data_IF_483030480822
#
_entry.id   IF_483030480822
#
_cell.length_a   1.000
_cell.length_b   1.000
_cell.length_c   1.000
_cell.angle_alpha   90.00
_cell.angle_beta   90.00
_cell.angle_gamma   90.00
#
_symmetry.space_group_name_H-M   'P 1'
#
loop_
_entity.id
_entity.type
_entity.pdbx_description
1 polymer ?
#
# COMPACT_ATOMS: atom_id res chain seq x y z
N UNK A 1 8.75 -1.78 9.49
CA UNK A 1 8.78 -2.51 8.16
C UNK A 1 8.16 -0.91 7.18
N UNK A 2 6.95 -0.49 7.40
CA UNK A 2 6.54 0.38 7.18
C UNK A 2 6.16 1.63 7.88
N UNK A 3 7.87 2.01 9.27
CA UNK A 3 7.41 3.10 10.14
C UNK A 3 7.71 4.44 9.49
N UNK A 4 7.46 5.52 10.07
CA UNK A 4 7.54 6.71 9.53
C UNK A 4 6.94 7.21 8.15
N UNK A 5 5.55 6.29 7.76
CA UNK A 5 5.40 6.54 6.18
C UNK A 5 4.49 7.84 6.52
N UNK A 6 4.18 8.55 5.78
CA UNK A 6 3.44 9.58 5.28
C UNK A 6 2.60 8.99 4.16
N UNK A 7 1.36 9.20 3.96
CA UNK A 7 0.53 7.99 3.40
C UNK A 7 -0.31 9.54 2.59
N UNK A 8 -0.28 10.64 3.22
CA UNK A 8 -1.12 12.28 2.57
C UNK A 8 -1.30 12.01 1.16
N UNK A 9 -2.34 12.19 0.40
CA UNK A 9 -2.34 12.32 -1.52
C UNK A 9 -1.10 11.44 -1.71
N UNK A 10 -0.91 10.32 -1.73
CA UNK A 10 -0.51 9.43 -1.91
C UNK A 10 -1.24 8.11 -2.75
N UNK A 11 -0.64 8.17 -4.15
CA UNK A 11 -1.68 6.84 -4.91
C UNK A 11 -1.49 6.15 -5.28
N UNK A 12 -1.69 4.65 -5.54
CA UNK A 12 -1.50 3.24 -5.85
C UNK A 12 -1.71 3.25 -7.36
N UNK A 13 -0.57 3.31 -8.02
CA UNK A 13 -0.49 3.35 -9.63
C UNK A 13 -0.79 1.92 -10.21
N UNK A 14 -0.38 1.01 -9.43
CA UNK A 14 -0.62 -0.63 -9.64
C UNK A 14 -0.36 -1.74 -8.72
N UNK A 15 -0.38 -3.17 -8.98
CA UNK A 15 -0.43 -3.98 -8.03
C UNK A 15 0.10 -5.25 -9.01
N UNK A 16 1.41 -5.66 -8.60
CA UNK A 16 2.18 -6.45 -9.45
C UNK A 16 2.08 -7.80 -8.34
N UNK A 17 1.74 -9.27 -8.89
CA UNK A 17 1.58 -10.41 -8.45
C UNK A 17 2.75 -11.06 -9.07
N UNK A 18 4.21 -11.73 -8.34
CA UNK A 18 4.65 -12.93 -8.58
C UNK A 18 3.85 -14.03 -7.55
N UNK A 19 3.51 -14.71 -8.50
CA UNK A 19 2.47 -15.77 -7.33
C UNK A 19 3.88 -16.96 -7.24
N UNK A 20 4.84 -17.13 -8.15
CA UNK A 20 5.70 -18.16 -7.44
C UNK A 20 6.74 -17.91 -6.50
N UNK A 21 7.68 -16.55 -6.34
CA UNK A 21 7.98 -16.16 -5.31
C UNK A 21 7.25 -16.00 -4.38
N UNK A 22 5.81 -15.71 -4.16
CA UNK A 22 4.62 -15.59 -3.18
C UNK A 22 4.98 -14.03 -2.94
N UNK A 23 5.18 -13.24 -3.59
CA UNK A 23 5.23 -11.93 -3.75
C UNK A 23 4.56 -10.81 -3.96
N UNK A 24 4.05 -9.88 -3.57
CA UNK A 24 3.07 -8.62 -4.09
C UNK A 24 3.50 -7.41 -4.09
N UNK A 25 3.86 -6.43 -4.82
CA UNK A 25 4.55 -4.97 -5.15
C UNK A 25 3.45 -4.13 -5.07
N UNK A 26 3.50 -2.95 -4.31
CA UNK A 26 2.46 -2.02 -4.69
C UNK A 26 2.93 -1.01 -5.37
N UNK A 27 2.78 -0.50 -5.99
CA UNK A 27 3.85 0.90 -6.62
C UNK A 27 2.71 1.89 -6.31
N UNK A 28 3.66 2.83 -5.66
CA UNK A 28 3.05 4.26 -5.02
C UNK A 28 3.17 5.58 -5.86
N UNK A 29 2.85 6.23 -6.26
CA UNK A 29 3.27 7.22 -7.00
C UNK A 29 4.60 8.23 -6.18
N UNK A 30 4.35 8.37 -5.06
CA UNK A 30 5.53 8.80 -4.10
C UNK A 30 5.04 8.16 -3.00
N UNK A 31 6.53 8.30 -2.18
CA UNK A 31 6.68 6.92 -0.78
C UNK A 31 7.19 8.56 0.07
N UNK A 32 6.59 8.87 1.31
CA UNK A 32 7.42 10.01 1.85
C UNK A 32 7.24 9.41 3.36
N UNK A 33 8.76 10.25 3.90
CA UNK A 33 8.93 9.82 5.16
C UNK A 33 8.48 10.92 6.48
N UNK A 34 8.21 10.59 7.28
CA UNK A 34 8.26 11.01 8.07
C UNK A 34 10.02 11.94 8.78
N UNK A 35 10.20 13.14 8.94
CA UNK A 35 12.05 13.03 9.45
C UNK A 35 12.29 12.05 10.66
N UNK A 36 13.73 11.68 10.98
CA UNK A 36 13.34 11.03 12.01
C UNK A 36 13.19 11.30 13.45
N UNK A 37 12.85 10.86 14.29
CA UNK A 37 12.35 11.61 15.70
C UNK A 37 11.15 11.99 15.72
N UNK A 38 10.48 12.29 14.44
CA UNK A 38 9.14 13.10 14.23
C UNK A 38 7.82 12.46 14.02
N UNK A 39 6.64 12.82 14.42
CA UNK A 39 5.34 12.24 14.38
C UNK A 39 4.12 12.58 13.59
N UNK A 40 4.89 13.95 12.97
CA UNK A 40 3.71 14.87 12.29
C UNK A 40 4.70 14.91 10.79
N UNK A 41 4.07 15.45 10.19
CA UNK A 41 4.46 15.34 8.84
C UNK A 41 4.80 16.86 8.47
N UNK A 42 6.12 17.18 8.27
CA UNK A 42 6.67 19.03 8.44
C UNK A 42 7.46 19.30 6.83
N UNK A 43 6.43 18.37 6.00
CA UNK A 43 7.41 18.88 4.59
C UNK A 43 8.67 18.27 4.23
N UNK A 44 9.06 17.08 5.19
CA UNK A 44 9.99 17.09 4.87
C UNK A 44 10.30 15.71 3.61
N UNK A 45 11.33 15.84 2.36
CA UNK A 45 11.18 15.37 1.03
C UNK A 45 12.71 15.22 1.02
N UNK A 46 13.53 14.67 1.99
CA UNK A 46 15.03 13.70 1.30
C UNK A 46 15.10 13.07 1.16
N UNK A 47 13.53 12.05 1.73
CA UNK A 47 13.57 10.73 1.78
C UNK A 47 12.51 10.04 1.20
N UNK A 48 11.95 11.10 0.06
CA UNK A 48 10.81 10.85 -1.46
C UNK A 48 11.24 9.89 -2.14
N UNK A 49 10.37 8.94 -2.01
CA UNK A 49 11.06 8.01 -3.68
C UNK A 49 9.69 7.77 -4.36
N UNK A 50 9.76 8.37 -5.61
CA UNK A 50 9.26 8.65 -6.43
C UNK A 50 8.82 7.32 -6.79
N UNK A 51 7.56 6.97 -7.42
CA UNK A 51 7.10 5.35 -8.27
C UNK A 51 8.04 4.20 -7.38
N UNK A 52 8.05 4.62 -6.17
CA UNK A 52 8.12 3.32 -4.92
C UNK A 52 7.52 2.17 -4.88
N UNK A 53 7.85 1.28 -4.37
CA UNK A 53 6.87 0.10 -3.75
C UNK A 53 6.63 -0.47 -2.59
N UNK A 54 5.81 -0.54 -2.20
CA UNK A 54 5.40 -1.37 -0.95
C UNK A 54 5.64 -3.02 -1.25
N UNK A 55 6.27 -3.79 -0.94
CA UNK A 55 6.71 -5.26 -1.05
C UNK A 55 6.19 -6.18 0.13
N UNK A 56 5.61 -7.10 -0.26
CA UNK A 56 5.26 -8.06 0.31
C UNK A 56 5.38 -9.40 0.15
N UNK A 57 6.40 -10.34 1.20
CA UNK A 57 6.85 -11.50 0.73
C UNK A 57 6.31 -12.58 1.28
N UNK A 58 6.05 -14.05 1.17
CA UNK A 58 5.82 -14.64 1.58
C UNK A 58 4.01 -15.00 1.83
N UNK A 59 3.23 -14.13 0.84
CA UNK A 59 1.85 -13.53 0.49
C UNK A 59 0.98 -15.39 1.00
N UNK A 60 0.16 -15.37 2.09
CA UNK A 60 -0.57 -16.72 1.73
C UNK A 60 -2.03 -16.15 1.52
N UNK A 61 -2.15 -14.76 2.12
CA UNK A 61 -3.88 -14.09 1.71
C UNK A 61 -3.77 -12.62 0.91
N UNK A 62 -4.48 -13.03 -0.02
CA UNK A 62 -5.09 -11.56 -0.67
C UNK A 62 -6.60 -11.15 -0.67
N UNK A 63 -6.86 -10.01 -0.29
CA UNK A 63 -8.13 -10.01 -1.03
C UNK A 63 -8.20 -8.26 -1.04
N UNK A 64 -9.38 -7.94 -1.81
CA UNK A 64 -9.65 -6.52 -2.27
C UNK A 64 -11.54 -6.64 -1.73
N UNK A 65 -11.62 -5.89 -1.15
CA UNK A 65 -13.15 -5.56 -0.60
C UNK A 65 -13.52 -4.14 -1.25
N UNK A 66 -14.59 -4.32 -1.68
CA UNK A 66 -15.72 -5.11 -2.41
C UNK A 66 -14.91 -5.71 -3.15
N UNK A 67 -15.57 -7.02 -3.22
CA UNK A 67 -14.82 -7.61 -4.25
C UNK A 67 -15.09 -7.21 -5.50
N UNK A 68 -14.18 -7.09 -6.51
CA UNK A 68 -14.28 -6.81 -8.00
C UNK A 68 -13.62 -5.40 -7.98
N UNK A 69 -13.32 -4.83 -6.81
CA UNK A 69 -13.05 -3.11 -6.74
C UNK A 69 -11.48 -3.08 -7.67
N UNK A 70 -11.56 -2.03 -7.80
CA UNK A 70 -9.95 -1.46 -8.47
C UNK A 70 -9.31 -0.56 -8.09
N UNK A 71 -8.42 -0.57 -6.82
CA UNK A 71 -7.36 0.48 -6.34
C UNK A 71 -6.44 1.15 -7.49
N UNK A 72 -6.92 2.76 -7.53
CA UNK A 72 -6.32 3.22 -8.25
C UNK A 72 -6.15 4.95 -8.38
N UNK A 73 -6.38 4.75 -7.00
CA UNK A 73 -6.09 5.94 -6.69
C UNK A 73 -5.48 6.64 -4.78
N UNK A 74 -6.53 7.57 -4.22
CA UNK A 74 -5.05 8.01 -2.99
C UNK A 74 -5.42 6.91 -1.93
N UNK A 75 -4.69 6.82 -1.25
CA UNK A 75 -4.66 5.98 -0.27
C UNK A 75 -4.99 6.81 0.89
N UNK A 76 -5.82 6.09 1.82
CA UNK A 76 -6.28 6.61 2.85
C UNK A 76 -6.13 6.87 4.24
N UNK A 77 -5.37 4.91 4.47
CA UNK A 77 -5.01 5.00 5.59
C UNK A 77 -3.99 3.46 5.09
N UNK A 78 -2.57 2.84 6.06
CA UNK A 78 -2.52 1.73 5.92
C UNK A 78 -2.51 1.27 7.54
N UNK A 79 -2.74 0.00 7.63
CA UNK A 79 -2.75 -0.38 9.24
C UNK A 79 -2.03 -1.72 9.19
N UNK A 80 -0.61 -2.00 9.99
CA UNK A 80 0.18 -3.66 9.90
C UNK A 80 -0.05 -3.92 11.16
N UNK A 81 -1.04 -5.08 11.30
CA UNK A 81 -0.80 -6.09 12.55
C UNK A 81 -0.51 -6.98 12.64
N UNK A 82 1.02 -7.41 13.74
CA UNK A 82 1.44 -8.82 13.83
C UNK A 82 -0.01 -9.86 14.33
N UNK A 83 -0.10 -11.15 13.94
CA UNK A 83 -1.08 -12.14 13.81
C UNK A 83 -0.49 -12.91 14.66
N UNK A 84 0.49 -13.18 14.47
CA UNK A 84 1.37 -14.27 15.50
C UNK A 84 2.65 -14.01 15.04
N UNK A 85 3.44 -15.46 15.54
CA UNK A 85 5.31 -15.14 15.72
C UNK A 85 5.73 -14.74 14.27
N UNK A 86 4.79 -15.54 13.22
CA UNK A 86 5.52 -15.51 11.61
C UNK A 86 4.78 -14.68 11.00
N UNK A 87 3.97 -14.35 10.75
CA UNK A 87 2.67 -13.40 9.91
C UNK A 87 2.87 -11.97 9.92
N UNK A 88 2.19 -10.62 9.27
CA UNK A 88 1.86 -9.74 9.60
C UNK A 88 0.70 -9.64 8.81
N UNK A 89 -0.27 -8.67 8.94
CA UNK A 89 -1.42 -8.62 8.15
C UNK A 89 -1.51 -7.10 7.92
N UNK A 90 -1.92 -6.51 6.42
CA UNK A 90 -1.69 -5.10 6.50
C UNK A 90 -3.13 -5.01 5.82
N UNK A 91 -3.61 -4.03 6.48
CA UNK A 91 -4.98 -2.97 5.51
C UNK A 91 -4.48 -1.96 4.92
N UNK A 92 -5.20 -1.69 3.72
CA UNK A 92 -4.60 -0.72 2.79
C UNK A 92 -6.19 -0.47 2.61
N UNK A 93 -6.34 0.86 3.08
CA UNK A 93 -8.13 1.74 2.62
C UNK A 93 -7.23 2.89 1.71
N UNK A 94 -8.17 2.73 0.44
CA UNK A 94 -7.66 3.63 -0.86
C UNK A 94 -9.04 3.89 -1.29
N UNK A 95 -9.01 4.83 -2.04
CA UNK A 95 -9.93 5.35 -3.02
C UNK A 95 -9.71 4.40 -4.57
N UNK A 96 -10.55 3.74 -5.10
CA UNK A 96 -11.11 3.44 -6.75
C UNK A 96 -12.37 3.17 -7.01
N UNK A 97 -12.53 2.44 -7.90
CA UNK A 97 -13.34 1.88 -8.93
C UNK A 97 -13.89 0.63 -8.14
N UNK A 98 -15.44 0.44 -7.65
CA UNK A 98 -16.32 0.23 -6.81
C UNK A 98 -17.23 -0.62 -8.13
N UNK A 99 -17.52 -2.06 -8.11
CA UNK A 99 -18.34 -2.83 -8.73
C UNK A 99 -19.83 -2.65 -7.67
N UNK A 100 -20.90 -1.82 -9.29
CA UNK A 100 -22.28 -2.02 -8.58
C UNK A 100 -22.03 -0.63 -7.65
N UNK A 101 -21.65 0.35 -7.16
CA UNK A 101 -22.01 1.19 -6.45
C UNK A 101 -23.12 1.58 -6.45
N UNK A 102 -24.33 1.17 -5.78
CA UNK A 102 -25.77 1.73 -6.17
C UNK A 102 -25.80 3.45 -5.74
N UNK A 103 -26.83 3.61 -6.84
CA UNK A 103 -27.64 5.25 -7.01
C UNK A 103 -26.31 6.04 -7.40
N UNK A 104 -26.21 6.65 -8.77
CA UNK A 104 -26.43 7.83 -9.69
C UNK A 104 -24.80 7.91 -9.84
N UNK A 105 -24.06 7.84 -8.90
CA UNK A 105 -22.39 8.22 -9.08
C UNK A 105 -21.98 7.16 -10.39
N UNK A 106 -21.78 8.28 -11.49
CA UNK A 106 -21.54 7.92 -12.99
C UNK A 106 -20.23 7.16 -12.82
N UNK A 107 -19.13 7.53 -12.09
CA UNK A 107 -17.84 6.98 -12.00
C UNK A 107 -17.88 5.97 -11.38
N UNK A 108 -18.66 5.26 -10.45
CA UNK A 108 -18.61 4.32 -9.65
C UNK A 108 -17.44 4.45 -8.34
N UNK A 109 -16.79 5.86 -8.24
CA UNK A 109 -15.55 5.45 -7.06
C UNK A 109 -16.24 5.55 -5.43
N UNK A 110 -15.38 4.86 -4.76
CA UNK A 110 -15.10 4.72 -3.60
C UNK A 110 -14.47 4.30 -2.91
N UNK A 111 -14.08 4.05 -1.75
CA UNK A 111 -13.69 3.24 -0.66
C UNK A 111 -13.23 2.16 -0.76
N UNK A 112 -11.92 1.50 -1.90
CA UNK A 112 -11.55 0.07 -1.65
C UNK A 112 -10.98 -0.63 -0.07
N UNK A 113 -10.73 -1.64 0.25
CA UNK A 113 -9.87 -2.15 1.41
C UNK A 113 -9.03 -3.45 0.63
N UNK A 114 -7.73 -3.22 0.38
CA UNK A 114 -6.63 -4.69 -0.02
C UNK A 114 -6.25 -4.87 1.62
N UNK A 115 -6.35 -6.47 1.88
CA UNK A 115 -6.11 -6.97 2.63
C UNK A 115 -5.02 -7.95 2.20
N UNK A 116 -3.51 -8.17 2.80
CA UNK A 116 -2.61 -8.74 2.46
C UNK A 116 -1.33 -9.24 4.07
N UNK A 117 -1.72 -10.84 3.70
CA UNK A 117 -1.49 -11.54 5.15
C UNK A 117 0.19 -11.83 4.22
N UNK A 118 1.26 -11.62 5.44
CA UNK A 118 2.85 -11.98 4.52
C UNK A 118 3.43 -11.91 6.04
N UNK A 119 4.95 -12.36 5.43
CA UNK A 119 5.88 -13.20 6.20
C UNK A 119 6.75 -11.69 6.50
N UNK A 120 6.99 -10.86 5.52
CA UNK A 120 7.77 -9.94 5.38
C UNK A 120 7.46 -8.93 4.59
N UNK A 121 8.09 -7.88 4.43
CA UNK A 121 7.91 -6.49 3.26
C UNK A 121 9.24 -5.91 3.85
N UNK A 122 9.26 -5.01 2.87
CA UNK A 122 10.15 -3.80 2.56
C UNK A 122 9.56 -2.80 1.82
N UNK A 123 10.43 -1.74 1.77
CA UNK A 123 9.98 -0.52 0.51
C UNK A 123 11.47 -1.00 -0.35
N UNK A 124 10.95 -0.55 -1.95
CA UNK A 124 11.49 -0.30 -2.79
C UNK A 124 11.67 0.83 -3.28
N UNK A 125 12.76 1.47 -4.05
CA UNK A 125 12.29 2.79 -4.98
C UNK A 125 12.06 2.33 -6.71
N UNK A 126 11.79 2.93 -6.96
CA UNK A 126 11.46 2.73 -8.85
C UNK A 126 12.13 2.23 -9.63
N UNK A 127 13.73 1.35 -9.14
CA UNK A 127 14.70 0.20 -9.69
C UNK A 127 14.52 -1.01 -9.06
N UNK A 128 13.37 -0.76 -8.12
CA UNK A 128 12.91 -2.41 -7.57
C UNK A 128 14.57 -2.76 -6.55
N UNK A 129 14.95 -1.75 -6.18
CA UNK A 129 16.07 -1.64 -5.09
C UNK A 129 15.35 -2.01 -3.66
N UNK A 130 16.04 -2.63 -2.70
CA UNK A 130 15.44 -2.68 -1.80
C UNK A 130 15.65 -1.61 -0.82
N UNK A 131 15.46 -0.34 0.13
CA UNK A 131 15.75 0.63 0.51
C UNK A 131 16.00 -0.12 2.14
N UNK A 132 17.27 0.40 2.51
CA UNK A 132 17.50 -0.51 4.01
C UNK A 132 17.73 0.83 4.46
N UNK A 133 16.88 1.13 5.71
CA UNK A 133 16.84 1.71 6.82
C UNK A 133 18.11 1.60 8.03
#
# INVERSE_FOLDING_TARGET
>A
MFDRIYLGDRAIKKIEFDLWEKEIRIQVNLISRLAYGTTEWNFYTDEDLEDGYFVFFGVDYFNITPEGSTPDDYIISMVTNKVNGEYFESTIAVIGQIPNATNGDIDNIGECQIFIRYKNGWIENKFKERIVE
#
